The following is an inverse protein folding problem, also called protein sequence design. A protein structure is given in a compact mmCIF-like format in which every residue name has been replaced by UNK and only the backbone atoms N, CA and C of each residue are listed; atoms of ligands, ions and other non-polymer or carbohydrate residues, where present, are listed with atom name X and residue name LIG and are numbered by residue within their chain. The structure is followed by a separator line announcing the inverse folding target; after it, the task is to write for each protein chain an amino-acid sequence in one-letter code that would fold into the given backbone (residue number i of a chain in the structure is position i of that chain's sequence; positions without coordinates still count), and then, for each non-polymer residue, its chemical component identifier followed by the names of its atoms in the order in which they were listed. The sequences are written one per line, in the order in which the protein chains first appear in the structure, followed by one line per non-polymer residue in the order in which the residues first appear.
data_IF_674214892613
#
_entry.id   IF_674214892613
#
_cell.length_a   1.000
_cell.length_b   1.000
_cell.length_c   1.000
_cell.angle_alpha   90.00
_cell.angle_beta   90.00
_cell.angle_gamma   90.00
#
_symmetry.space_group_name_H-M   'P 1'
#
loop_
_entity.id
_entity.type
_entity.pdbx_description
1 polymer ?
#
# COMPACT_ATOMS: atom_id res chain seq x y z
N UNK A 1 4.09 -10.13 -9.75
CA UNK A 1 4.19 -11.36 -8.95
C UNK A 1 2.26 -12.60 -9.13
N UNK A 2 1.54 -11.66 -8.91
CA UNK A 2 0.37 -12.06 -8.87
C UNK A 2 0.07 -13.24 -10.45
N UNK A 3 0.48 -12.51 -11.32
CA UNK A 3 0.42 -13.67 -12.60
C UNK A 3 1.33 -14.43 -12.82
N UNK A 4 2.74 -14.14 -12.21
CA UNK A 4 3.71 -15.49 -11.93
C UNK A 4 3.00 -16.63 -11.60
N UNK A 5 2.99 -16.08 -10.34
CA UNK A 5 2.18 -17.16 -9.24
C UNK A 5 1.02 -18.01 -9.63
N UNK A 6 -0.33 -17.49 -10.84
CA UNK A 6 -1.27 -17.94 -11.19
C UNK A 6 -0.91 -18.97 -12.30
N UNK A 7 0.32 -18.14 -13.50
CA UNK A 7 0.66 -19.15 -14.14
C UNK A 7 1.27 -20.64 -13.58
N UNK A 8 2.38 -20.47 -12.56
CA UNK A 8 3.14 -21.50 -12.27
C UNK A 8 1.77 -22.49 -11.44
N UNK A 9 0.47 -21.73 -10.85
CA UNK A 9 -0.08 -22.74 -10.03
C UNK A 9 -1.11 -23.25 -10.82
N UNK A 10 -1.35 -23.23 -12.18
CA UNK A 10 -1.66 -23.54 -13.91
C UNK A 10 -1.07 -24.39 -14.26
N UNK A 11 0.31 -24.03 -14.38
CA UNK A 11 0.99 -24.70 -15.14
C UNK A 11 1.14 -26.48 -14.43
N UNK A 12 1.21 -26.47 -12.82
CA UNK A 12 1.42 -27.41 -12.02
C UNK A 12 0.02 -28.27 -11.89
N UNK A 13 -0.76 -27.54 -11.74
CA UNK A 13 -1.91 -28.50 -12.11
C UNK A 13 -2.49 -29.16 -13.28
N UNK A 14 -2.35 -28.66 -14.78
CA UNK A 14 -2.47 -29.06 -15.67
C UNK A 14 -1.33 -29.99 -16.30
N UNK A 15 -0.24 -30.57 -15.27
CA UNK A 15 0.69 -31.38 -15.45
C UNK A 15 -0.09 -32.59 -14.69
N UNK A 16 -0.06 -32.04 -12.97
CA UNK A 16 -0.47 -33.09 -12.21
C UNK A 16 -1.43 -33.43 -11.68
N UNK A 17 -2.69 -33.09 -11.81
CA UNK A 17 -4.23 -32.64 -11.35
C UNK A 17 -4.10 -31.51 -10.61
N UNK A 18 -5.44 -30.94 -10.38
CA UNK A 18 -6.11 -30.19 -8.84
C UNK A 18 -5.65 -30.03 -7.50
N UNK A 19 -4.45 -28.85 -7.35
CA UNK A 19 -3.63 -29.23 -6.19
C UNK A 19 -3.59 -27.81 -5.73
N UNK A 20 -3.68 -26.35 -6.80
CA UNK A 20 -3.65 -25.39 -5.68
C UNK A 20 -4.71 -24.29 -6.34
N UNK A 21 -5.38 -23.98 -5.54
CA UNK A 21 -6.03 -22.60 -6.06
C UNK A 21 -5.42 -21.37 -6.74
N UNK A 22 -6.15 -21.15 -7.70
CA UNK A 22 -5.30 -20.39 -8.16
C UNK A 22 -6.11 -18.49 -8.05
N UNK A 23 -5.17 -18.38 -7.49
CA UNK A 23 -5.68 -16.88 -7.04
C UNK A 23 -6.36 -15.93 -7.74
N UNK A 24 -7.06 -15.10 -7.37
CA UNK A 24 -7.59 -13.62 -8.44
C UNK A 24 -7.07 -12.49 -7.80
N UNK A 25 -6.94 -12.04 -8.61
CA UNK A 25 -6.80 -10.49 -9.11
C UNK A 25 -7.70 -9.48 -7.67
N UNK A 26 -7.20 -9.15 -6.78
CA UNK A 26 -8.10 -8.31 -6.14
C UNK A 26 -7.57 -6.64 -6.17
N UNK A 27 -8.05 -5.83 -6.78
CA UNK A 27 -7.36 -4.06 -7.38
C UNK A 27 -8.58 -3.33 -6.80
N UNK A 28 -8.11 -2.55 -5.93
CA UNK A 28 -8.89 -1.48 -5.84
C UNK A 28 -9.39 -0.66 -6.70
N UNK A 29 -10.45 -0.11 -7.14
CA UNK A 29 -10.84 0.83 -7.86
C UNK A 29 -10.21 2.08 -7.86
N UNK A 30 -10.33 3.16 -6.96
CA UNK A 30 -9.95 4.09 -6.79
C UNK A 30 -8.17 4.35 -6.11
N UNK A 31 -7.32 3.52 -5.80
CA UNK A 31 -6.35 3.95 -5.11
C UNK A 31 -5.47 2.80 -5.35
N UNK A 32 -5.37 2.26 -6.50
CA UNK A 32 -4.75 1.18 -7.16
C UNK A 32 -3.13 2.06 -7.70
N UNK A 33 -3.04 3.17 -7.45
CA UNK A 33 -1.33 3.76 -7.98
C UNK A 33 -1.90 5.12 -6.97
N UNK A 34 -0.30 4.85 -6.13
CA UNK A 34 -0.25 6.77 -5.54
C UNK A 34 1.05 6.30 -6.15
N UNK A 35 1.37 8.12 -6.61
CA UNK A 35 2.35 8.37 -7.26
C UNK A 35 3.77 8.98 -6.35
N UNK A 36 4.78 9.01 -6.79
CA UNK A 36 6.03 9.52 -6.03
C UNK A 36 5.37 10.89 -5.96
N UNK A 37 5.66 11.76 -4.71
CA UNK A 37 6.00 13.20 -4.21
C UNK A 37 6.80 13.97 -5.17
N UNK A 38 7.69 13.60 -5.70
CA UNK A 38 9.02 14.66 -6.20
C UNK A 38 9.11 13.84 -7.88
N UNK A 39 8.61 12.95 -8.16
CA UNK A 39 7.99 12.49 -9.78
C UNK A 39 7.20 12.19 -10.05
N UNK A 40 5.57 12.55 -9.95
CA UNK A 40 4.47 12.20 -10.12
C UNK A 40 4.08 11.24 -11.51
N UNK A 41 4.92 11.07 -12.53
CA UNK A 41 4.99 10.20 -12.98
C UNK A 41 5.66 8.91 -12.94
N UNK A 42 6.39 8.24 -11.72
CA UNK A 42 6.72 7.05 -11.26
C UNK A 42 5.77 6.93 -9.89
N UNK A 43 5.54 5.30 -10.25
CA UNK A 43 5.02 5.44 -8.44
C UNK A 43 5.21 5.27 -7.50
N UNK A 44 5.09 5.75 -6.10
CA UNK A 44 5.99 6.20 -5.13
C UNK A 44 6.51 4.53 -4.36
N UNK A 45 7.72 4.30 -4.28
CA UNK A 45 8.70 3.57 -3.71
C UNK A 45 9.17 3.77 -2.31
N UNK A 46 8.87 3.29 -1.32
CA UNK A 46 9.98 3.30 -0.41
C UNK A 46 11.39 3.22 -0.52
N UNK A 47 11.87 2.43 -1.68
CA UNK A 47 12.67 2.59 -2.18
C UNK A 47 14.00 3.32 -3.43
N UNK A 48 12.67 4.78 -3.06
CA UNK A 48 13.53 5.47 -3.63
C UNK A 48 14.29 6.44 -2.86
N UNK A 49 15.70 6.65 -4.02
CA UNK A 49 16.88 7.23 -3.40
C UNK A 49 16.96 8.88 -2.70
N UNK A 50 15.65 9.88 -3.46
CA UNK A 50 15.27 10.87 -2.31
C UNK A 50 13.87 10.59 -1.00
N UNK A 51 14.27 11.22 -0.30
CA UNK A 51 13.19 10.47 0.81
C UNK A 51 12.23 11.34 1.19
N UNK A 52 12.11 12.55 0.43
CA UNK A 52 11.19 12.89 -0.09
C UNK A 52 9.90 12.29 -1.08
N UNK A 53 10.49 11.55 -1.55
CA UNK A 53 9.46 11.07 -2.85
C UNK A 53 8.10 9.86 -1.99
N UNK A 54 8.44 9.66 -1.03
CA UNK A 54 7.62 8.76 -0.42
C UNK A 54 7.13 9.06 1.59
N UNK A 55 5.96 8.95 1.46
CA UNK A 55 5.65 8.71 2.83
C UNK A 55 5.89 7.12 3.92
N UNK A 56 6.65 7.32 4.98
CA UNK A 56 7.20 6.08 5.57
C UNK A 56 5.84 6.03 6.76
N UNK A 57 5.36 5.07 6.91
CA UNK A 57 4.08 5.07 7.56
C UNK A 57 4.60 5.63 9.61
N UNK A 58 5.83 5.10 9.30
CA UNK A 58 6.25 5.91 10.78
C UNK A 58 6.96 7.09 10.80
N UNK A 59 6.52 8.10 9.88
CA UNK A 59 7.12 9.62 9.47
C UNK A 59 6.57 10.48 10.79
N UNK A 60 7.63 11.11 11.31
CA UNK A 60 6.30 12.34 12.62
C UNK A 60 5.51 12.85 11.16
N UNK A 61 4.51 13.74 11.95
CA UNK A 61 3.56 14.55 11.55
C UNK A 61 4.14 15.54 10.40
N UNK A 62 5.17 16.16 11.48
CA UNK A 62 5.90 17.13 10.67
C UNK A 62 6.39 17.08 9.57
N UNK A 63 7.21 15.60 9.46
CA UNK A 63 8.35 15.22 8.36
C UNK A 63 7.08 15.11 7.19
N UNK A 64 5.74 14.35 7.76
CA UNK A 64 4.76 14.23 6.58
C UNK A 64 4.46 15.86 5.89
N UNK A 65 4.13 16.46 7.07
CA UNK A 65 3.38 17.62 5.98
C UNK A 65 4.23 18.53 5.54
N UNK A 66 5.91 18.35 5.98
CA UNK A 66 6.70 19.41 5.00
C UNK A 66 7.34 18.41 3.47
N UNK A 67 6.93 16.63 3.46
CA UNK A 67 6.98 16.18 2.55
C UNK A 67 6.00 16.31 1.45
N UNK A 68 5.25 16.85 1.89
CA UNK A 68 3.74 17.09 0.55
C UNK A 68 4.08 18.67 0.86
N UNK A 69 4.12 19.39 1.42
CA UNK A 69 4.90 20.81 1.23
C UNK A 69 5.74 21.09 -0.21
N UNK A 70 6.40 20.12 0.16
CA UNK A 70 7.84 20.19 -1.24
C UNK A 70 7.24 18.74 -2.40
N UNK A 71 6.04 18.70 -2.19
CA UNK A 71 5.48 17.75 -3.51
C UNK A 71 5.81 18.49 -4.91
N UNK A 72 6.30 17.96 -6.05
CA UNK A 72 6.07 18.80 -7.17
C UNK A 72 4.39 18.82 -7.66
N UNK A 73 4.62 20.01 -8.11
CA UNK A 73 3.31 20.22 -8.81
C UNK A 73 3.69 21.15 -10.13
N UNK A 74 2.90 21.65 -10.66
CA UNK A 74 2.83 22.53 -11.94
C UNK A 74 3.31 23.81 -11.47
N UNK A 75 3.70 24.68 -12.63
CA UNK A 75 3.31 26.64 -11.63
C UNK A 75 2.23 27.24 -11.77
N UNK A 76 1.24 26.32 -12.23
CA UNK A 76 -0.53 26.93 -12.08
C UNK A 76 -1.06 27.13 -10.39
N UNK A 77 -1.72 27.62 -10.27
CA UNK A 77 -2.88 27.91 -9.10
C UNK A 77 -3.92 26.90 -9.06
N UNK A 78 -4.29 26.65 -9.99
CA UNK A 78 -5.95 25.91 -10.07
C UNK A 78 -5.70 24.55 -9.32
N UNK A 79 -6.33 23.99 -8.96
CA UNK A 79 -6.54 22.42 -7.62
C UNK A 79 -7.64 21.91 -8.79
N UNK A 80 -6.99 21.20 -10.11
CA UNK A 80 -7.98 21.15 -10.63
C UNK A 80 -7.36 19.32 -11.04
N UNK A 81 -8.55 18.41 -11.31
CA UNK A 81 -8.08 16.69 -11.77
C UNK A 81 -8.01 16.67 -13.06
N UNK A 82 -6.91 17.04 -13.55
CA UNK A 82 -6.59 16.77 -14.93
C UNK A 82 -5.01 15.98 -15.24
N UNK A 83 -4.86 15.47 -16.32
CA UNK A 83 -3.79 14.87 -17.25
C UNK A 83 -2.24 15.43 -17.18
N UNK A 84 -3.37 16.86 -17.29
CA UNK A 84 -1.48 17.68 -18.18
C UNK A 84 -1.33 18.53 -16.59
N UNK A 85 -1.90 18.29 -15.07
CA UNK A 85 -1.53 18.35 -13.78
C UNK A 85 -1.18 17.08 -12.73
N UNK A 86 -0.14 15.92 -13.10
CA UNK A 86 0.10 14.64 -12.81
C UNK A 86 0.37 15.09 -11.21
N UNK A 87 0.92 15.98 -10.46
CA UNK A 87 1.19 16.21 -8.92
C UNK A 87 0.08 16.71 -8.44
N UNK A 88 -0.74 17.27 -8.66
CA UNK A 88 -2.10 17.68 -8.37
C UNK A 88 -2.86 16.71 -8.28
N UNK A 89 -3.09 15.89 -9.35
CA UNK A 89 -3.92 14.85 -9.67
C UNK A 89 -3.40 13.96 -8.43
N UNK A 90 -2.38 13.41 -8.45
CA UNK A 90 -2.07 12.20 -7.47
C UNK A 90 -2.48 12.77 -5.55
N UNK A 91 -2.19 14.33 -5.69
CA UNK A 91 -2.64 14.97 -4.46
C UNK A 91 -4.23 15.02 -3.89
N UNK A 92 -4.78 15.24 -4.98
CA UNK A 92 -6.40 14.70 -4.93
C UNK A 92 -6.79 13.53 -4.57
N UNK A 93 -6.41 12.58 -5.51
CA UNK A 93 -6.01 10.86 -5.42
C UNK A 93 -5.99 10.53 -3.31
N UNK A 94 -4.70 11.04 -3.68
CA UNK A 94 -4.55 10.88 -2.05
C UNK A 94 -5.70 11.44 -0.68
N UNK A 95 -5.87 12.71 -1.11
CA UNK A 95 -6.68 13.55 -0.05
C UNK A 95 -8.46 12.84 0.13
N UNK A 96 -8.73 12.73 -1.76
CA UNK A 96 -10.14 11.87 -1.79
C UNK A 96 -9.76 10.51 -0.80
N UNK A 97 -9.11 9.62 -1.30
CA UNK A 97 -9.08 8.11 -0.12
C UNK A 97 -9.07 8.36 1.15
N UNK A 98 -8.32 9.25 1.60
CA UNK A 98 -8.87 9.14 2.89
C UNK A 98 -9.56 9.82 3.73
N UNK A 99 -9.96 11.01 3.14
CA UNK A 99 -11.42 11.72 3.58
C UNK A 99 -13.24 10.99 3.03
N UNK A 100 -13.03 9.98 1.57
CA UNK A 100 -14.05 9.42 1.30
C UNK A 100 -14.82 10.48 0.47
N UNK A 101 -14.25 11.47 -0.07
CA UNK A 101 -14.96 12.65 -0.65
C UNK A 101 -14.54 12.21 -2.32
N UNK A 102 -15.36 12.93 -3.08
CA UNK A 102 -15.21 12.56 -4.59
C UNK A 102 -14.18 13.72 -4.89
N UNK A 103 -13.87 13.48 -6.09
CA UNK A 103 -12.44 14.16 -6.69
C UNK A 103 -13.45 15.29 -6.91
N UNK A 104 -14.32 15.99 -7.23
CA UNK A 104 -15.55 17.30 -7.40
C UNK A 104 -15.72 17.84 -6.53
N UNK A 105 -16.03 17.08 -5.01
CA UNK A 105 -15.94 17.66 -3.87
C UNK A 105 -14.57 18.15 -3.05
N UNK A 106 -13.50 17.59 -3.33
CA UNK A 106 -12.13 17.69 -3.33
C UNK A 106 -11.62 19.43 -3.95
N UNK A 107 -12.14 19.18 -5.41
CA UNK A 107 -12.05 20.51 -6.36
C UNK A 107 -12.34 21.64 -5.82
N UNK A 108 -14.25 21.69 -5.33
CA UNK A 108 -14.86 22.53 -4.67
C UNK A 108 -13.89 23.39 -2.85
N UNK A 109 -14.12 22.63 -2.54
CA UNK A 109 -13.55 22.44 -1.43
C UNK A 109 -12.04 23.41 -1.27
N UNK A 110 -11.40 23.48 -2.19
CA UNK A 110 -9.70 24.30 -2.61
C UNK A 110 -10.35 24.86 -3.39
N UNK A 111 -11.32 25.46 -4.33
CA UNK A 111 -11.49 25.83 -5.21
C UNK A 111 -11.45 27.90 -4.74
N UNK A 112 -10.55 28.37 -5.78
CA UNK A 112 -9.79 29.81 -5.19
C UNK A 112 -8.57 29.36 -4.13
N UNK A 113 -8.30 28.63 -3.31
CA UNK A 113 -6.88 28.62 -2.73
C UNK A 113 -5.78 28.10 -3.40
N UNK A 114 -4.85 28.32 -3.13
CA UNK A 114 -3.48 28.12 -3.70
C UNK A 114 -2.93 26.52 -3.36
N UNK A 115 -2.09 26.14 -3.86
CA UNK A 115 -1.08 24.85 -3.77
C UNK A 115 -0.71 24.85 -2.62
N UNK A 116 0.00 25.81 -1.77
CA UNK A 116 0.63 25.75 -0.67
C UNK A 116 -0.23 25.11 0.05
N UNK A 117 -1.72 25.96 0.71
CA UNK A 117 -2.53 25.48 1.17
C UNK A 117 -3.08 24.04 0.73
N UNK A 118 -3.00 24.22 -0.41
CA UNK A 118 -3.63 22.37 -0.45
C UNK A 118 -2.81 21.72 -0.22
N UNK A 119 -1.17 22.04 -0.35
CA UNK A 119 -0.65 20.24 0.00
C UNK A 119 -0.51 20.76 1.49
N UNK A 120 -0.40 21.66 2.45
CA UNK A 120 -0.82 21.74 4.18
C UNK A 120 -1.90 20.74 4.21
N UNK A 121 -3.34 20.95 4.04
CA UNK A 121 -4.39 20.24 4.20
C UNK A 121 -4.36 18.57 3.94
N UNK A 122 -3.78 18.49 2.68
CA UNK A 122 -3.19 17.06 2.02
C UNK A 122 -2.27 16.23 3.31
N UNK A 123 -1.14 17.49 3.69
CA UNK A 123 -0.31 16.61 4.62
C UNK A 123 -1.15 16.16 6.24
N UNK A 124 -1.43 17.34 6.48
CA UNK A 124 -2.24 16.78 7.36
C UNK A 124 -3.26 16.01 7.35
N UNK A 125 -3.90 16.18 6.52
CA UNK A 125 -4.78 14.48 6.61
C UNK A 125 -4.22 13.34 6.91
N UNK A 126 -3.27 13.19 6.26
CA UNK A 126 -1.94 11.79 6.09
C UNK A 126 -1.74 11.87 7.45
N UNK A 127 -1.40 13.17 8.20
CA UNK A 127 -0.46 12.61 9.77
C UNK A 127 -1.78 12.55 10.34
N UNK A 128 -2.67 12.93 10.09
CA UNK A 128 -4.37 12.65 11.31
C UNK A 128 -4.66 11.14 11.09
N UNK A 129 -4.71 10.99 9.54
CA UNK A 129 -4.57 9.41 9.57
C UNK A 129 -3.74 8.48 9.79
N UNK A 130 -2.61 8.46 9.71
CA UNK A 130 -1.40 7.53 10.35
C UNK A 130 -1.21 7.48 11.94
N UNK A 131 -1.91 8.38 12.62
CA UNK A 131 -1.59 8.38 14.26
C UNK A 131 -2.32 7.73 14.92
N UNK A 132 -3.59 7.13 14.91
CA UNK A 132 -4.26 6.47 15.55
C UNK A 132 -2.97 4.64 15.01
N UNK A 133 -2.86 4.46 14.28
CA UNK A 133 -2.11 3.44 13.56
C UNK A 133 -0.58 3.20 14.60
N UNK A 134 0.04 4.23 14.12
CA UNK A 134 1.49 4.76 14.79
C UNK A 134 1.55 4.87 16.45
N UNK A 135 0.53 5.04 17.17
CA UNK A 135 0.04 4.53 18.46
C UNK A 135 -0.20 3.45 18.81
N UNK A 136 -1.03 2.70 17.92
CA UNK A 136 -1.19 1.75 18.30
C UNK A 136 0.26 0.50 17.96
N UNK A 137 0.96 0.91 16.95
CA UNK A 137 2.24 0.23 16.80
C UNK A 137 3.31 0.16 18.31
N UNK A 138 3.25 1.61 18.73
CA UNK A 138 4.03 1.85 19.91
C UNK A 138 3.28 1.50 20.83
N UNK A 139 2.48 1.51 21.22
CA UNK A 139 1.74 0.35 22.44
C UNK A 139 2.16 -1.21 22.39
N UNK A 140 1.62 -1.26 21.35
CA UNK A 140 2.18 -3.12 20.99
C UNK A 140 3.85 -3.30 21.07
N UNK A 141 4.52 -2.62 20.04
CA UNK A 141 6.20 -2.68 20.50
C UNK A 141 6.33 -2.98 22.13
N UNK A 142 5.55 -2.29 22.93
CA UNK A 142 6.03 -2.34 24.43
C UNK A 142 6.12 -4.06 24.91
N UNK A 143 4.49 -4.47 24.12
CA UNK A 143 4.57 -5.44 25.10
C UNK A 143 5.18 -6.80 24.28
N UNK A 144 6.03 -7.28 24.11
CA UNK A 144 7.15 -8.09 23.34
C UNK A 144 6.33 -9.95 24.05
N UNK A 145 5.66 -9.76 25.07
CA UNK A 145 5.25 -10.97 25.14
C UNK A 145 3.74 -11.24 24.76
N UNK A 146 3.12 -10.33 24.28
CA UNK A 146 2.01 -10.22 23.54
C UNK A 146 1.89 -10.38 21.91
N UNK A 147 2.81 -9.93 21.58
CA UNK A 147 3.93 -10.01 20.19
C UNK A 147 4.09 -11.73 20.05
N UNK A 148 5.22 -11.91 20.47
CA UNK A 148 5.71 -13.18 20.55
C UNK A 148 4.33 -14.68 20.62
N UNK A 149 3.48 -14.37 21.50
CA UNK A 149 2.29 -15.46 21.28
C UNK A 149 1.61 -15.03 20.25
N UNK A 150 1.15 -13.71 19.49
CA UNK A 150 0.54 -13.20 18.33
C UNK A 150 1.06 -14.14 17.11
N UNK A 151 2.76 -14.30 17.79
CA UNK A 151 3.73 -14.88 15.81
C UNK A 151 4.01 -16.32 16.28
N UNK A 152 3.82 -16.79 17.32
CA UNK A 152 3.49 -18.10 17.49
C UNK A 152 2.33 -18.52 17.27
N UNK A 153 1.36 -18.16 17.33
CA UNK A 153 -0.06 -18.45 17.22
C UNK A 153 0.01 -18.85 15.45
N UNK A 154 0.19 -17.92 15.14
CA UNK A 154 -0.28 -17.12 13.53
C UNK A 154 0.75 -18.33 12.86
N UNK A 155 2.29 -18.11 13.31
CA UNK A 155 2.79 -19.34 12.53
C UNK A 155 2.67 -21.01 12.27
N UNK A 156 2.14 -21.28 13.68
CA UNK A 156 1.82 -22.59 13.82
C UNK A 156 0.00 -22.84 12.86
N UNK A 157 -0.71 -22.14 13.09
CA UNK A 157 -1.61 -21.53 11.92
C UNK A 157 -0.92 -22.05 10.21
N UNK A 158 -0.09 -20.94 10.51
CA UNK A 158 0.31 -20.71 8.60
C UNK A 158 1.55 -22.06 8.03
N UNK A 159 2.23 -22.82 9.16
CA UNK A 159 2.93 -23.87 9.23
C UNK A 159 1.73 -24.94 8.47
N UNK A 160 0.22 -25.07 9.37
CA UNK A 160 -0.52 -26.47 9.51
C UNK A 160 -0.74 -26.42 7.39
N UNK A 161 -1.28 -24.93 7.34
CA UNK A 161 -1.86 -24.59 5.60
C UNK A 161 -0.67 -25.08 4.66
N UNK A 162 0.61 -24.37 4.69
CA UNK A 162 1.65 -24.64 4.32
C UNK A 162 1.63 -26.11 4.11
N UNK A 163 1.86 -26.99 5.11
CA UNK A 163 2.09 -28.28 5.03
C UNK A 163 1.35 -29.19 4.10
N UNK A 164 0.03 -28.84 4.53
CA UNK A 164 -1.21 -29.54 3.93
C UNK A 164 -0.84 -29.07 2.61
N UNK A 165 -0.58 -28.60 2.00
CA UNK A 165 -0.03 -28.28 0.23
C UNK A 165 0.97 -28.65 -0.17
N UNK A 166 1.69 -28.75 0.69
CA UNK A 166 3.21 -29.24 0.26
C UNK A 166 3.24 -30.40 0.10
N UNK A 167 2.14 -31.47 1.22
CA UNK A 167 2.22 -32.76 1.25
C UNK A 167 1.63 -33.41 -0.08
N UNK A 168 0.69 -32.54 -0.58
CA UNK A 168 -0.40 -32.64 -1.79
C UNK A 168 0.69 -32.66 -3.18
N UNK A 169 1.54 -31.84 -3.04
CA UNK A 169 2.47 -30.89 -3.78
C UNK A 169 3.45 -32.45 -4.23
N UNK A 170 3.96 -32.45 -2.91
CA UNK A 170 4.88 -33.87 -2.74
C UNK A 170 4.62 -35.40 -3.33
N UNK A 171 3.60 -35.40 -2.49
CA UNK A 171 2.81 -36.69 -3.40
C UNK A 171 2.34 -36.86 -5.29
N UNK A 172 2.20 -35.71 -5.26
CA UNK A 172 1.84 -35.45 -6.75
C UNK A 172 3.13 -35.38 -7.69
N UNK A 173 4.24 -35.40 -7.13
CA UNK A 173 5.37 -35.19 -7.63
C UNK A 173 6.57 -36.36 -7.84
N UNK A 174 5.74 -37.46 -7.16
CA UNK A 174 6.31 -38.59 -6.40
C UNK A 174 7.53 -38.44 -5.75
N UNK A 175 7.48 -37.48 -4.64
CA UNK A 175 8.57 -37.18 -3.69
C UNK A 175 8.45 -38.09 -2.21
N UNK A 176 9.00 -38.63 -1.64
CA UNK A 176 8.51 -38.91 -0.59
C UNK A 176 8.72 -37.75 0.57
N UNK A 177 7.89 -38.19 2.02
CA UNK A 177 7.58 -37.31 2.87
C UNK A 177 8.85 -37.38 3.60
N UNK A 178 9.44 -36.36 4.02
CA UNK A 178 10.35 -36.18 4.79
C UNK A 178 10.31 -36.72 6.72
N UNK A 179 10.58 -37.92 6.55
CA UNK A 179 10.49 -38.70 7.84
C UNK A 179 11.06 -37.44 8.89
N UNK A 180 10.35 -36.85 10.43
CA UNK A 180 10.57 -36.12 10.88
C UNK A 180 10.96 -36.82 12.40
#
# INVERSE_FOLDING_TARGET
HLELTRDIANRFNGIYGDVFTIPEAYIGKSTAKIMSLQDPTRKMSKSDENPNASILLMDDPDTIIRKFKRAVTDSDMEIRYSDDKPGIQNLINIYSCITGKTIEEVEKEFDGKGYGEFKLAVGECVANRLKPLQDRFYELQKDKTYLNSVIKENDEKAAYFANKTLRKVQKKVGLTERIR
#
